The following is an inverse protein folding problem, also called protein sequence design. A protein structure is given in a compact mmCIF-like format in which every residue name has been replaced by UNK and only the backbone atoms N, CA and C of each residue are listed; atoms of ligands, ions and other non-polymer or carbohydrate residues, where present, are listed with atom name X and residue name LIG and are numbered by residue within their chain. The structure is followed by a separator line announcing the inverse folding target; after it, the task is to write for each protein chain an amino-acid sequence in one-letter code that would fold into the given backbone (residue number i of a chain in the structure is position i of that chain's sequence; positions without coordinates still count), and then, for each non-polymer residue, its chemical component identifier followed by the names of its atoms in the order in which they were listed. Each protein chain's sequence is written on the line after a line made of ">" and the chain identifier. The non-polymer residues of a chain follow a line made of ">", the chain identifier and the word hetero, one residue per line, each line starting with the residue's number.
data_IF_059009299379
#
_entry.id   IF_059009299379
#
_cell.length_a   1.000
_cell.length_b   1.000
_cell.length_c   1.000
_cell.angle_alpha   90.00
_cell.angle_beta   90.00
_cell.angle_gamma   90.00
#
_symmetry.space_group_name_H-M   'P 1'
#
loop_
_entity.id
_entity.type
_entity.pdbx_description
1 polymer ?
#
# COMPACT_ATOMS: atom_id res chain seq x y z
N UNK A 1 23.25 6.20 -2.14
CA UNK A 1 22.67 5.70 -2.71
C UNK A 1 21.29 6.24 -2.93
N UNK A 2 20.75 6.34 -4.07
CA UNK A 2 19.30 6.95 -3.92
C UNK A 2 18.42 5.88 -3.98
N UNK A 3 17.67 5.67 -2.86
CA UNK A 3 16.50 4.30 -2.52
C UNK A 3 15.69 4.47 -3.73
N UNK A 4 15.36 3.56 -4.40
CA UNK A 4 14.61 3.46 -5.66
C UNK A 4 12.90 4.33 -4.73
N UNK A 5 12.44 4.89 -5.62
CA UNK A 5 10.94 5.97 -5.11
C UNK A 5 10.22 4.38 -4.97
N UNK A 6 9.54 4.30 -3.67
CA UNK A 6 8.58 3.10 -3.61
C UNK A 6 7.23 3.36 -4.44
N UNK A 7 7.29 2.02 -5.27
CA UNK A 7 6.06 2.16 -6.52
C UNK A 7 4.55 2.58 -6.19
N UNK A 8 4.07 3.28 -6.63
CA UNK A 8 2.50 3.09 -6.12
C UNK A 8 1.91 1.48 -5.73
N UNK A 9 1.10 1.82 -5.25
CA UNK A 9 0.52 0.40 -4.19
C UNK A 9 -1.15 0.37 -4.52
N UNK A 10 -1.31 -0.89 -5.75
CA UNK A 10 -2.57 -1.20 -5.71
C UNK A 10 -3.49 -2.43 -4.88
N UNK A 11 -3.79 -2.04 -3.58
CA UNK A 11 -4.25 -3.02 -2.55
C UNK A 11 -5.55 -2.45 -2.03
N UNK A 12 -6.65 -1.94 -2.39
CA UNK A 12 -7.18 -0.97 -1.90
C UNK A 12 -8.48 -2.24 -2.43
N UNK A 13 -8.43 -3.44 -3.23
CA UNK A 13 -9.18 -4.17 -3.90
C UNK A 13 -10.36 -3.14 -4.40
N UNK A 14 -10.16 -1.97 -4.95
CA UNK A 14 -11.05 -1.67 -5.62
C UNK A 14 -10.47 -0.52 -6.57
N UNK A 15 -10.30 -0.20 -7.79
CA UNK A 15 -9.04 0.70 -8.71
C UNK A 15 -9.33 2.37 -8.18
N UNK A 16 -10.81 2.45 -8.38
CA UNK A 16 -10.83 3.92 -7.54
C UNK A 16 -10.95 4.11 -6.58
N UNK A 17 -10.85 4.19 -5.68
CA UNK A 17 -9.99 3.85 -4.38
C UNK A 17 -8.63 3.63 -4.41
N UNK A 18 -7.87 2.76 -5.33
CA UNK A 18 -6.54 3.12 -5.20
C UNK A 18 -6.08 4.09 -5.98
N UNK A 19 -6.82 4.78 -6.50
CA UNK A 19 -7.07 6.16 -7.45
C UNK A 19 -6.72 6.91 -6.24
N UNK A 20 -7.68 6.85 -5.54
CA UNK A 20 -7.34 7.56 -4.13
C UNK A 20 -6.14 7.54 -3.07
N UNK A 21 -5.60 6.44 -3.39
CA UNK A 21 -4.48 5.93 -2.58
C UNK A 21 -3.40 6.22 -3.04
N UNK A 22 -3.82 6.73 -4.21
CA UNK A 22 -2.10 7.55 -4.50
C UNK A 22 -1.74 8.90 -4.46
N UNK A 23 -1.61 9.24 -3.35
CA UNK A 23 -1.10 9.80 -2.16
C UNK A 23 -1.02 8.76 -0.77
N UNK A 24 0.00 8.58 -0.11
CA UNK A 24 -0.16 7.78 0.91
C UNK A 24 1.13 7.83 1.54
N UNK A 25 0.73 7.03 2.57
CA UNK A 25 2.06 7.32 4.13
C UNK A 25 2.55 5.94 4.24
N UNK A 26 3.10 4.91 3.91
CA UNK A 26 3.69 3.63 3.80
C UNK A 26 4.67 3.72 5.08
N UNK A 27 5.65 4.33 5.00
CA UNK A 27 6.13 4.57 6.24
C UNK A 27 6.56 5.93 7.18
N UNK A 28 5.55 6.71 7.15
CA UNK A 28 5.44 7.58 7.84
C UNK A 28 6.12 8.74 7.20
N UNK A 29 6.66 8.67 6.28
CA UNK A 29 6.97 10.10 4.66
C UNK A 29 5.40 9.84 3.84
N UNK A 30 4.82 10.80 3.39
CA UNK A 30 3.97 11.11 2.69
C UNK A 30 4.30 11.02 0.95
N UNK A 31 3.99 10.37 -0.09
CA UNK A 31 4.27 10.01 -1.18
C UNK A 31 2.72 10.30 -1.88
N UNK A 32 3.22 11.41 -2.72
CA UNK A 32 2.08 11.63 -3.91
C UNK A 32 2.53 10.66 -5.22
N UNK A 33 1.84 10.10 -5.92
CA UNK A 33 2.64 9.94 -7.21
C UNK A 33 2.21 10.55 -8.32
N UNK A 34 1.44 11.36 -8.43
CA UNK A 34 0.72 12.24 -9.25
C UNK A 34 1.58 13.89 -9.03
N UNK A 35 2.55 14.06 -8.68
CA UNK A 35 2.73 14.90 -8.11
C UNK A 35 2.88 15.91 -9.45
N UNK A 36 3.47 15.21 -10.34
CA UNK A 36 3.70 16.08 -12.00
C UNK A 36 2.97 14.91 -13.05
N UNK A 37 3.08 15.17 -13.84
CA UNK A 37 3.17 14.53 -15.71
C UNK A 37 3.37 13.75 -15.74
N UNK A 38 4.78 12.97 -15.55
CA UNK A 38 5.53 11.93 -15.23
C UNK A 38 5.27 10.76 -14.61
N UNK A 39 4.91 11.64 -13.47
CA UNK A 39 4.21 10.56 -11.87
C UNK A 39 3.17 10.10 -12.77
N UNK A 40 2.08 11.01 -13.02
CA UNK A 40 0.66 10.78 -13.72
C UNK A 40 0.39 9.53 -14.57
N UNK A 41 1.89 9.45 -15.76
CA UNK A 41 1.77 8.74 -16.97
C UNK A 41 2.30 7.29 -16.09
N UNK A 42 3.32 7.90 -15.13
CA UNK A 42 3.86 6.18 -14.98
C UNK A 42 2.44 5.68 -13.88
N UNK A 43 1.66 6.18 -13.05
CA UNK A 43 0.63 5.62 -12.39
C UNK A 43 -0.35 4.87 -12.85
N UNK A 44 -0.52 5.87 -14.49
CA UNK A 44 -1.68 5.08 -15.17
C UNK A 44 -1.24 3.98 -15.99
N UNK A 45 0.11 4.37 -16.14
CA UNK A 45 0.82 2.42 -17.20
C UNK A 45 0.61 1.67 -15.76
N UNK A 46 1.10 2.00 -14.59
CA UNK A 46 0.91 0.87 -13.77
C UNK A 46 -0.47 0.22 -12.97
N UNK A 47 -1.20 1.44 -13.28
CA UNK A 47 -2.54 0.94 -12.46
C UNK A 47 -3.15 0.35 -13.84
N UNK A 48 -2.81 0.00 -15.03
CA UNK A 48 -3.58 -0.20 -16.08
C UNK A 48 -4.33 0.13 -16.83
N UNK A 49 -4.50 1.15 -16.42
CA UNK A 49 -5.70 2.07 -16.80
C UNK A 49 -5.46 2.75 -18.61
N UNK A 50 -4.90 2.80 -19.14
CA UNK A 50 -4.06 3.48 -19.98
C UNK A 50 -2.95 2.58 -20.54
N UNK A 51 -2.98 1.99 -22.32
CA UNK A 51 -1.75 1.13 -22.90
C UNK A 51 -0.45 2.17 -23.21
N UNK A 52 0.42 1.63 -22.41
CA UNK A 52 2.03 2.12 -22.69
C UNK A 52 2.03 2.79 -24.38
N UNK A 53 1.67 2.39 -25.60
CA UNK A 53 1.75 3.00 -26.60
C UNK A 53 0.93 4.50 -26.60
N UNK A 54 -0.35 4.61 -26.04
CA UNK A 54 -1.16 5.79 -25.97
C UNK A 54 -0.24 6.64 -24.67
N UNK A 55 0.50 6.08 -23.74
CA UNK A 55 1.20 7.44 -22.96
C UNK A 55 2.96 8.19 -23.33
N UNK A 56 3.08 6.72 -24.22
CA UNK A 56 4.11 7.03 -24.58
C UNK A 56 3.74 8.13 -25.97
N UNK A 57 2.87 8.23 -26.76
CA UNK A 57 2.40 9.44 -27.96
C UNK A 57 2.39 10.78 -27.17
N UNK A 58 1.54 10.40 -25.87
CA UNK A 58 1.64 11.96 -25.02
C UNK A 58 2.51 12.25 -24.82
N UNK A 59 3.40 11.82 -24.24
CA UNK A 59 4.80 11.89 -23.46
C UNK A 59 5.40 12.71 -24.27
N UNK A 60 5.78 12.50 -26.02
CA UNK A 60 6.35 12.83 -27.04
C UNK A 60 5.87 14.21 -27.47
N UNK A 61 4.62 14.34 -27.51
CA UNK A 61 3.72 15.37 -27.89
C UNK A 61 3.37 16.45 -27.67
N UNK A 62 3.16 16.45 -25.61
CA UNK A 62 2.79 16.98 -24.84
C UNK A 62 3.70 18.84 -24.87
N UNK A 63 2.98 19.66 -24.95
CA UNK A 63 3.60 20.89 -24.68
C UNK A 63 4.14 21.01 -23.31
N UNK A 64 5.15 21.93 -23.10
CA UNK A 64 5.76 22.31 -21.84
C UNK A 64 4.37 22.77 -21.00
N UNK A 65 4.28 22.00 -19.68
CA UNK A 65 3.35 21.56 -18.68
C UNK A 65 2.40 21.57 -18.98
N UNK A 66 1.71 20.79 -20.16
CA UNK A 66 0.35 20.56 -20.37
C UNK A 66 0.03 18.98 -19.67
N UNK A 67 1.03 17.93 -19.59
CA UNK A 67 0.77 16.80 -18.69
C UNK A 67 0.95 17.42 -17.32
N UNK A 68 2.06 18.37 -16.58
CA UNK A 68 1.63 18.56 -15.24
C UNK A 68 0.33 19.49 -14.70
N UNK A 69 -0.24 20.09 -15.58
CA UNK A 69 -2.02 20.60 -15.69
C UNK A 69 -2.71 19.37 -15.59
N UNK A 70 -2.79 18.60 -16.23
CA UNK A 70 -3.68 17.16 -16.41
C UNK A 70 -3.36 16.52 -15.00
N UNK A 71 -2.16 15.78 -14.84
CA UNK A 71 -1.64 15.91 -12.97
C UNK A 71 -2.54 16.81 -11.98
N UNK A 72 -2.84 18.07 -12.01
CA UNK A 72 -3.01 18.37 -11.07
C UNK A 72 -4.79 18.87 -10.82
N UNK A 73 -5.05 18.40 -12.36
CA UNK A 73 -6.91 18.28 -12.53
C UNK A 73 -7.05 16.50 -11.81
N UNK A 74 -5.97 15.67 -12.34
CA UNK A 74 -5.96 14.68 -11.52
C UNK A 74 -6.01 14.65 -9.89
N UNK A 75 -5.30 15.58 -9.58
CA UNK A 75 -4.86 15.46 -7.73
C UNK A 75 -6.56 15.88 -7.53
N UNK A 76 -7.00 17.35 -8.31
CA UNK A 76 -8.24 17.78 -7.40
C UNK A 76 -9.50 16.88 -7.47
N UNK A 77 -9.39 16.31 -8.74
CA UNK A 77 -10.39 14.93 -8.64
C UNK A 77 -10.30 14.35 -7.67
N UNK A 78 -8.77 13.45 -7.16
CA UNK A 78 -8.51 12.66 -5.93
C UNK A 78 -9.44 13.66 -4.92
N UNK A 79 -9.04 14.60 -4.76
CA UNK A 79 -9.42 15.39 -3.10
C UNK A 79 -10.76 15.52 -3.16
N UNK A 80 -11.33 15.85 -4.07
CA UNK A 80 -12.78 16.07 -3.96
C UNK A 80 -13.63 14.25 -3.86
N UNK A 81 -13.03 13.43 -4.54
CA UNK A 81 -13.58 12.19 -4.72
C UNK A 81 -13.21 11.90 -3.29
N UNK A 82 -12.12 11.94 -2.65
CA UNK A 82 -11.82 11.39 -1.32
C UNK A 82 -12.72 12.33 -0.14
N UNK A 83 -12.79 13.05 -0.39
CA UNK A 83 -14.21 14.12 0.80
C UNK A 83 -15.38 13.25 0.13
N UNK A 84 -15.80 13.31 -0.86
CA UNK A 84 -17.16 11.86 -0.49
C UNK A 84 -16.81 10.79 -0.22
N UNK A 85 -16.27 9.81 -0.26
CA UNK A 85 -15.59 8.50 0.29
C UNK A 85 -15.69 8.97 1.41
N UNK A 86 -15.15 9.67 2.19
CA UNK A 86 -15.16 10.07 3.48
C UNK A 86 -16.46 10.55 4.37
N UNK A 87 -17.12 11.19 3.58
CA UNK A 87 -18.83 11.18 4.20
C UNK A 87 -19.69 9.74 4.02
N UNK A 88 -19.29 9.29 3.16
CA UNK A 88 -20.52 7.92 2.71
C UNK A 88 -19.86 6.74 3.27
N UNK A 89 -18.48 6.86 3.68
CA UNK A 89 -17.95 5.09 3.34
C UNK A 89 -18.69 4.65 5.41
N UNK A 90 -18.91 3.88 5.12
CA UNK A 90 -19.25 2.85 6.41
C UNK A 90 -20.80 3.38 6.35
N UNK A 91 -21.67 3.56 5.87
CA UNK A 91 -22.62 3.38 5.11
C UNK A 91 -23.44 2.66 3.28
N UNK A 92 -24.27 2.35 3.46
CA UNK A 92 -24.88 2.65 1.66
C UNK A 92 -25.09 3.63 1.37
N UNK A 93 -24.77 3.44 0.05
CA UNK A 93 -24.99 5.16 -0.33
C UNK A 93 -26.25 4.97 -0.51
N UNK A 94 -27.23 6.73 -0.80
CA UNK A 94 -28.83 6.64 -1.05
C UNK A 94 -28.32 7.50 -2.41
N UNK A 95 -29.78 7.72 -2.99
CA UNK A 95 -29.86 8.38 -4.40
C UNK A 95 -29.66 9.60 -4.05
N UNK A 96 -29.60 9.92 -2.42
CA UNK A 96 -29.53 11.83 -2.66
C UNK A 96 -27.50 11.94 -2.80
N UNK A 97 -27.06 10.78 -2.97
CA UNK A 97 -25.55 10.91 -3.41
C UNK A 97 -25.15 11.28 -4.97
N UNK A 98 -26.13 10.91 -5.87
CA UNK A 98 -26.17 11.20 -7.61
C UNK A 98 -26.32 13.13 -7.44
N UNK A 99 -26.72 13.75 -6.80
CA UNK A 99 -26.23 15.32 -6.46
C UNK A 99 -24.98 15.88 -6.45
N UNK A 100 -24.31 15.04 -5.50
CA UNK A 100 -23.11 15.06 -5.07
C UNK A 100 -21.86 14.75 -6.07
N UNK A 101 -22.35 13.31 -7.06
CA UNK A 101 -21.33 13.10 -7.98
C UNK A 101 -21.53 13.85 -8.90
N UNK A 102 -21.83 14.85 -9.25
CA UNK A 102 -22.65 15.81 -10.85
C UNK A 102 -21.27 16.20 -11.48
N UNK A 103 -19.54 16.36 -10.86
CA UNK A 103 -18.76 16.78 -11.41
C UNK A 103 -18.01 15.59 -11.64
N UNK A 104 -18.20 14.65 -11.70
CA UNK A 104 -17.92 13.07 -12.16
C UNK A 104 -18.47 12.80 -12.94
N UNK A 105 -20.18 12.91 -13.08
CA UNK A 105 -20.76 13.25 -14.05
C UNK A 105 -20.54 14.01 -15.73
N UNK A 106 -20.17 14.69 -15.10
CA UNK A 106 -19.46 15.79 -16.77
C UNK A 106 -18.89 15.52 -17.09
N UNK A 107 -17.53 14.72 -16.10
CA UNK A 107 -16.39 14.17 -16.70
C UNK A 107 -16.33 13.00 -17.39
N UNK A 108 -17.31 12.05 -16.80
CA UNK A 108 -17.61 10.97 -18.18
C UNK A 108 -18.62 11.15 -19.23
N UNK A 109 -18.91 12.44 -19.49
CA UNK A 109 -19.88 13.03 -20.88
C UNK A 109 -19.27 13.10 -21.58
N UNK A 110 -17.45 13.63 -21.12
CA UNK A 110 -16.38 13.83 -22.37
C UNK A 110 -15.96 12.62 -22.83
N UNK A 111 -16.39 11.72 -22.38
CA UNK A 111 -15.56 10.23 -22.83
C UNK A 111 -16.37 10.33 -24.47
N UNK A 112 -15.17 9.48 -24.93
CA UNK A 112 -15.46 9.20 -26.65
C UNK A 112 -14.89 7.86 -26.80
N UNK A 113 -15.61 6.99 -25.77
CA UNK A 113 -15.54 5.32 -26.22
C UNK A 113 -16.74 4.55 -27.26
N UNK A 114 -15.55 3.88 -28.10
CA UNK A 114 -16.32 3.06 -28.91
C UNK A 114 -16.19 1.67 -28.73
N UNK A 115 -16.72 0.87 -28.98
CA UNK A 115 -16.56 -0.73 -29.10
C UNK A 115 -15.61 -1.40 -30.42
N UNK A 116 -15.02 -2.09 -30.49
CA UNK A 116 -14.10 -2.53 -31.38
C UNK A 116 -13.76 -4.37 -31.10
N UNK A 117 -14.52 -5.14 -32.10
CA UNK A 117 -14.12 -6.13 -32.43
C UNK A 117 -12.42 -6.45 -32.46
N UNK A 118 -12.08 -7.12 -31.84
CA UNK A 118 -10.21 -7.66 -32.18
C UNK A 118 -10.35 -9.11 -32.06
N UNK A 119 -9.63 -10.03 -32.39
CA UNK A 119 -9.30 -11.21 -32.48
C UNK A 119 -8.16 -11.49 -31.40
N UNK A 120 -8.36 -12.57 -31.12
CA UNK A 120 -7.05 -13.10 -29.97
C UNK A 120 -7.06 -14.62 -30.57
N UNK A 121 -5.90 -14.54 -30.73
CA UNK A 121 -5.02 -15.83 -31.56
C UNK A 121 -5.02 -16.13 -32.93
N UNK A 122 -4.20 -16.98 -33.57
CA UNK A 122 -4.60 -17.40 -34.82
C UNK A 122 -5.37 -18.74 -35.27
N UNK A 123 -5.40 -18.93 -36.67
CA UNK A 123 -6.34 -20.03 -36.81
C UNK A 123 -7.60 -20.60 -36.54
N UNK A 124 -7.50 -21.83 -35.97
CA UNK A 124 -9.07 -22.39 -35.80
C UNK A 124 -8.98 -21.90 -34.12
N UNK A 125 -8.10 -21.52 -33.41
CA UNK A 125 -8.57 -21.01 -32.04
C UNK A 125 -8.74 -19.68 -31.90
N UNK A 126 -8.85 -18.97 -33.17
CA UNK A 126 -8.91 -17.23 -32.85
C UNK A 126 -10.04 -17.24 -32.16
N UNK A 127 -10.64 -16.33 -31.45
CA UNK A 127 -11.65 -15.59 -30.61
C UNK A 127 -12.30 -14.50 -31.34
N UNK A 128 -12.91 -14.48 -31.32
CA UNK A 128 -13.31 -12.30 -31.59
C UNK A 128 -14.04 -12.18 -29.84
N UNK A 129 -13.22 -10.88 -29.94
CA UNK A 129 -13.89 -9.93 -28.66
C UNK A 129 -14.29 -8.30 -28.40
N UNK A 130 -15.49 -8.34 -28.10
CA UNK A 130 -15.55 -6.38 -28.43
C UNK A 130 -14.92 -6.36 -27.14
N UNK A 131 -14.11 -5.54 -27.65
CA UNK A 131 -13.40 -4.66 -26.53
C UNK A 131 -13.83 -3.05 -26.46
N UNK A 132 -14.05 -2.59 -25.40
CA UNK A 132 -13.85 -1.24 -25.09
C UNK A 132 -12.59 -0.30 -25.60
N UNK A 133 -12.94 0.65 -26.43
CA UNK A 133 -11.63 1.68 -27.13
C UNK A 133 -12.37 2.63 -26.96
N UNK A 134 -11.16 4.37 -26.88
CA UNK A 134 -11.32 5.63 -26.17
C UNK A 134 -10.44 6.18 -27.48
N UNK A 135 -10.87 7.35 -27.80
CA UNK A 135 -10.45 7.93 -29.11
C UNK A 135 -9.77 9.25 -28.07
N UNK A 136 -8.58 9.20 -28.21
CA UNK A 136 -7.52 9.90 -27.14
C UNK A 136 -7.19 11.24 -28.14
N UNK A 137 -7.94 12.19 -27.85
CA UNK A 137 -8.19 13.51 -28.77
C UNK A 137 -7.03 15.06 -27.95
N UNK A 138 -7.41 14.56 -26.10
CA UNK A 138 -6.46 15.77 -26.11
C UNK A 138 -5.70 14.83 -24.45
N UNK A 139 -4.63 15.37 -24.30
CA UNK A 139 -4.45 15.09 -22.92
C UNK A 139 -5.55 15.30 -21.51
N UNK A 140 -6.18 15.28 -21.72
CA UNK A 140 -6.97 15.59 -20.72
C UNK A 140 -8.26 14.31 -20.65
N UNK A 141 -7.78 14.08 -21.96
CA UNK A 141 -8.59 12.26 -21.92
C UNK A 141 -8.16 10.98 -20.84
N UNK A 142 -6.90 11.50 -20.51
CA UNK A 142 -6.39 10.37 -19.60
C UNK A 142 -6.77 10.87 -18.29
N UNK A 143 -7.87 11.62 -17.94
CA UNK A 143 -8.57 11.90 -16.96
C UNK A 143 -9.64 10.32 -17.07
N UNK A 144 -10.66 10.16 -18.11
CA UNK A 144 -11.81 9.59 -18.88
C UNK A 144 -11.49 7.70 -18.10
N UNK A 145 -10.47 7.18 -18.01
CA UNK A 145 -10.02 6.14 -17.22
C UNK A 145 -10.13 5.90 -15.62
N UNK A 146 -9.49 7.21 -15.45
CA UNK A 146 -9.29 7.32 -13.86
C UNK A 146 -11.14 8.08 -13.13
N UNK A 147 -12.02 8.66 -14.30
CA UNK A 147 -13.14 8.88 -14.25
C UNK A 147 -14.21 7.19 -14.19
N UNK A 148 -13.66 6.14 -14.58
CA UNK A 148 -14.77 4.95 -15.17
C UNK A 148 -13.95 4.60 -13.81
N UNK A 149 -13.02 4.27 -13.48
CA UNK A 149 -12.85 3.63 -12.14
C UNK A 149 -13.46 4.45 -10.88
N UNK A 150 -13.73 5.46 -11.05
CA UNK A 150 -14.65 5.87 -9.60
C UNK A 150 -16.39 5.86 -10.09
N UNK A 151 -16.48 5.51 -11.31
CA UNK A 151 -18.00 5.49 -11.45
C UNK A 151 -17.90 4.15 -11.33
N UNK A 152 -17.13 3.05 -11.03
CA UNK A 152 -17.00 1.83 -11.17
C UNK A 152 -17.17 1.55 -9.55
N UNK A 153 -16.94 2.42 -8.68
CA UNK A 153 -16.54 2.16 -7.30
C UNK A 153 -17.85 2.28 -6.95
N UNK A 154 -18.32 3.46 -7.01
CA UNK A 154 -19.99 4.19 -6.78
C UNK A 154 -20.62 3.25 -6.85
N UNK A 155 -20.82 2.39 -8.35
CA UNK A 155 -22.24 1.57 -8.88
C UNK A 155 -22.04 0.11 -8.17
N UNK A 156 -20.10 -0.69 -8.33
CA UNK A 156 -19.42 -2.11 -7.80
C UNK A 156 -19.90 -2.11 -6.71
N UNK A 157 -19.24 -1.25 -5.77
CA UNK A 157 -18.90 -1.71 -4.19
C UNK A 157 -20.20 -1.02 -3.59
N UNK A 158 -20.22 -1.58 -2.01
CA UNK A 158 -21.08 -1.36 -0.93
C UNK A 158 -20.16 -0.79 -0.35
N UNK A 159 -20.72 0.82 -0.46
CA UNK A 159 -19.96 1.99 0.58
C UNK A 159 -20.21 1.02 2.32
N UNK A 160 -20.83 0.54 2.46
CA UNK A 160 -20.82 0.21 3.79
C UNK A 160 -19.53 -0.62 4.53
N UNK A 161 -19.01 -0.77 3.10
CA UNK A 161 -17.83 -2.00 3.35
C UNK A 161 -16.58 -1.17 2.68
N UNK A 162 -16.62 0.49 2.27
CA UNK A 162 -15.38 0.95 2.44
C UNK A 162 -14.99 1.65 4.07
N UNK A 163 -13.72 1.10 3.59
CA UNK A 163 -13.00 1.39 5.21
C UNK A 163 -11.69 2.17 4.86
N UNK A 164 -11.20 2.99 6.16
CA UNK A 164 -10.14 3.26 6.38
C UNK A 164 -8.62 2.62 6.97
N UNK A 165 -7.47 2.47 6.82
CA UNK A 165 -6.70 1.60 7.48
C UNK A 165 -6.50 1.90 8.89
N UNK A 166 -6.57 1.35 9.83
CA UNK A 166 -6.35 1.37 11.37
C UNK A 166 -4.84 1.14 11.53
N UNK A 167 -4.24 1.96 10.77
CA UNK A 167 -2.42 1.77 11.19
C UNK A 167 -2.19 3.08 11.34
N UNK A 168 -1.12 3.28 12.15
CA UNK A 168 -0.96 4.80 12.71
C UNK A 168 -0.08 5.06 11.29
N UNK A 169 -0.67 6.94 11.66
CA UNK A 169 -0.45 7.43 10.23
C UNK A 169 -0.71 6.93 8.69
N UNK A 170 -1.69 5.96 8.68
CA UNK A 170 -1.82 5.28 7.65
C UNK A 170 -3.25 6.17 7.21
N UNK A 171 -3.21 6.73 5.62
CA UNK A 171 -4.38 7.37 5.02
C UNK A 171 -5.20 6.61 4.25
N UNK A 172 -4.74 5.16 4.06
CA UNK A 172 -5.31 4.46 3.01
C UNK A 172 -6.90 4.10 3.29
N UNK A 173 -7.55 3.82 1.85
CA UNK A 173 -8.85 3.29 2.00
C UNK A 173 -9.06 1.93 1.45
N UNK A 174 -9.86 0.81 1.47
CA UNK A 174 -10.01 -0.32 0.79
C UNK A 174 -11.26 -0.60 1.03
N UNK A 175 -11.61 -1.05 -0.21
CA UNK A 175 -13.31 -2.22 0.27
C UNK A 175 -12.78 -3.28 0.46
N UNK A 176 -13.92 -3.84 1.83
CA UNK A 176 -13.59 -5.26 2.56
C UNK A 176 -14.73 -6.25 2.09
N UNK A 177 -13.57 -6.72 1.34
CA UNK A 177 -14.72 -8.26 0.70
C UNK A 177 -14.10 -9.07 1.28
N UNK A 178 -13.36 -9.11 2.27
CA UNK A 178 -13.17 -10.17 3.34
C UNK A 178 -14.66 -10.99 3.64
N UNK A 179 -14.63 -12.31 4.00
CA UNK A 179 -15.85 -13.38 4.63
C UNK A 179 -15.47 -12.42 5.78
N UNK A 180 -16.76 -11.89 6.80
CA UNK A 180 -17.58 -11.21 7.61
C UNK A 180 -16.89 -9.94 8.00
N UNK A 181 -16.25 -9.43 6.47
CA UNK A 181 -16.02 -7.85 6.88
C UNK A 181 -14.80 -7.26 7.90
N UNK A 182 -13.84 -8.60 7.92
CA UNK A 182 -12.85 -8.43 9.60
C UNK A 182 -11.83 -7.74 9.08
N UNK A 183 -11.34 -6.99 7.60
CA UNK A 183 -10.06 -6.51 7.04
C UNK A 183 -10.42 -4.71 7.82
N UNK A 184 -9.01 -5.23 8.62
CA UNK A 184 -8.89 -3.58 9.90
C UNK A 184 -7.77 -2.78 8.84
N UNK A 185 -6.52 -3.15 8.17
CA UNK A 185 -5.89 -2.49 7.40
C UNK A 185 -5.91 -2.90 5.93
N UNK A 186 -4.89 -1.56 5.40
CA UNK A 186 -4.81 -2.03 3.76
C UNK A 186 -3.98 -3.03 3.20
N UNK A 187 -3.24 -3.57 4.18
CA UNK A 187 -2.31 -4.79 3.75
C UNK A 187 -1.66 -5.33 5.45
N UNK A 188 -1.86 -6.57 5.48
CA UNK A 188 -1.43 -7.16 6.61
C UNK A 188 0.10 -7.35 6.58
N UNK A 189 1.26 -7.06 5.11
CA UNK A 189 2.51 -6.77 4.65
C UNK A 189 3.07 -5.69 5.39
N UNK A 190 1.90 -4.36 5.62
CA UNK A 190 2.75 -2.85 5.42
C UNK A 190 2.13 -2.83 7.05
N UNK A 191 0.65 -2.95 7.20
CA UNK A 191 0.00 -2.11 8.41
C UNK A 191 -0.32 -2.76 9.36
N UNK A 192 -0.95 -4.04 8.95
CA UNK A 192 -0.95 -5.14 9.85
C UNK A 192 0.24 -5.59 10.94
N UNK A 193 1.39 -5.91 10.17
CA UNK A 193 2.58 -6.06 10.45
C UNK A 193 3.68 -5.10 11.74
N UNK A 194 3.11 -4.13 11.10
CA UNK A 194 3.42 -2.84 12.01
C UNK A 194 2.96 -2.48 13.27
N UNK A 195 1.32 -3.40 13.19
CA UNK A 195 0.66 -2.95 14.30
C UNK A 195 1.41 -4.45 15.50
N UNK A 196 1.26 -5.61 14.83
CA UNK A 196 1.88 -6.74 15.62
C UNK A 196 2.95 -6.35 16.03
N UNK A 197 3.90 -5.56 15.14
CA UNK A 197 5.35 -5.21 16.55
C UNK A 197 5.43 -4.00 17.24
N UNK A 198 4.61 -2.94 16.52
CA UNK A 198 4.21 -1.66 18.04
C UNK A 198 3.15 -3.02 19.14
N UNK A 199 2.91 -3.53 19.20
CA UNK A 199 1.98 -3.94 20.44
C UNK A 199 2.89 -4.95 21.15
N UNK A 200 3.56 -5.99 20.54
CA UNK A 200 4.95 -6.47 21.14
C UNK A 200 6.00 -5.81 21.85
N UNK A 201 6.06 -4.78 21.19
CA UNK A 201 7.11 -3.61 22.04
C UNK A 201 6.37 -2.90 23.01
N UNK A 202 5.23 -2.87 22.97
CA UNK A 202 4.23 -2.35 24.23
C UNK A 202 4.17 -3.49 25.38
N UNK A 203 4.12 -4.21 25.24
CA UNK A 203 4.17 -5.78 26.01
C UNK A 203 4.99 -5.41 26.52
N UNK A 204 6.47 -5.86 26.01
CA UNK A 204 7.80 -5.95 26.55
C UNK A 204 8.22 -4.97 27.43
N UNK A 205 7.63 -3.64 27.05
CA UNK A 205 8.23 -2.23 28.16
C UNK A 205 7.26 -2.31 28.89
N UNK A 206 6.16 -2.85 29.09
CA UNK A 206 5.16 -2.93 30.24
C UNK A 206 5.97 -4.27 31.46
N UNK A 207 6.13 -5.26 30.21
CA UNK A 207 6.75 -6.27 31.36
C UNK A 207 8.46 -6.27 32.04
N UNK A 208 9.03 -5.32 31.73
CA UNK A 208 10.11 -4.50 32.06
C UNK A 208 9.65 -3.47 33.57
N UNK A 209 8.59 -2.80 32.99
CA UNK A 209 7.98 -2.14 33.81
C UNK A 209 7.29 -2.86 35.22
N UNK A 210 6.92 -3.62 34.76
CA UNK A 210 6.06 -4.42 36.28
C UNK A 210 6.86 -5.60 36.89
N UNK A 211 8.04 -5.46 36.62
CA UNK A 211 9.19 -6.11 37.29
C UNK A 211 9.53 -5.75 38.54
N UNK A 212 9.61 -6.62 39.72
CA UNK A 212 9.07 -6.37 40.76
C UNK A 212 10.48 -5.64 41.65
N UNK A 213 10.26 -4.55 42.03
CA UNK A 213 11.13 -3.80 43.16
C UNK A 213 12.07 -4.98 44.11
N UNK A 214 11.50 -5.57 43.62
CA UNK A 214 12.43 -6.66 45.14
C UNK A 214 13.28 -7.62 44.61
N UNK A 215 13.73 -7.54 43.50
CA UNK A 215 15.72 -7.56 43.68
C UNK A 215 15.95 -7.63 44.24
N UNK A 216 16.62 -7.91 45.71
CA UNK A 216 17.52 -7.39 46.74
C UNK A 216 19.09 -7.62 46.22
N UNK A 217 19.37 -5.94 46.29
CA UNK A 217 21.04 -6.57 45.97
C UNK A 217 21.44 -7.51 46.97
N UNK A 218 21.71 -8.88 46.15
CA UNK A 218 22.32 -9.71 47.31
C UNK A 218 23.91 -8.83 47.73
N UNK A 219 23.98 -8.44 49.14
CA UNK A 219 24.89 -8.96 50.14
C UNK A 219 26.30 -8.91 49.87
N UNK A 220 26.91 -8.34 49.57
CA UNK A 220 28.55 -8.74 50.48
C UNK A 220 29.13 -9.53 50.04
N UNK A 221 30.28 -10.01 49.29
CA UNK A 221 31.12 -11.42 48.97
C UNK A 221 32.23 -10.35 49.39
N UNK A 222 32.20 -10.64 51.40
CA UNK A 222 33.50 -10.35 51.84
C UNK A 222 34.21 -11.67 51.77
N UNK A 223 35.29 -11.58 51.33
CA UNK A 223 36.74 -11.90 51.57
C UNK A 223 36.60 -13.49 51.35
N UNK A 224 37.54 -14.91 51.14
CA UNK A 224 38.88 -14.99 50.85
C UNK A 224 39.59 -15.79 49.90
N UNK A 225 40.85 -15.86 49.80
CA UNK A 225 41.54 -16.24 48.76
C UNK A 225 41.91 -17.12 49.31
N UNK A 226 42.37 -18.72 47.81
CA UNK A 226 43.20 -19.68 48.16
C UNK A 226 42.63 -20.49 47.95
N UNK A 227 42.71 -20.81 46.82
CA UNK A 227 42.54 -22.52 46.21
C UNK A 227 42.85 -22.49 44.51
N UNK A 228 43.25 -21.70 43.80
CA UNK A 228 43.84 -21.74 42.36
C UNK A 228 45.35 -22.38 42.63
N UNK A 229 45.98 -23.02 43.74
CA UNK A 229 47.05 -23.66 43.89
C UNK A 229 46.87 -25.29 44.20
N UNK A 230 45.45 -25.71 44.53
CA UNK A 230 45.46 -26.89 45.09
C UNK A 230 44.72 -27.89 43.58
N UNK A 231 44.26 -27.32 42.69
CA UNK A 231 44.12 -28.37 41.60
C UNK A 231 44.62 -28.60 40.03
N UNK A 232 46.26 -27.70 40.61
CA UNK A 232 47.16 -28.25 40.03
C UNK A 232 47.59 -29.53 40.49
N UNK A 233 47.95 -29.71 41.68
CA UNK A 233 48.52 -30.68 42.19
C UNK A 233 48.23 -32.39 42.29
N UNK A 234 46.62 -32.43 42.08
CA UNK A 234 46.32 -33.44 41.43
C UNK A 234 46.31 -33.91 40.49
N UNK A 235 46.57 -32.54 39.43
CA UNK A 235 46.27 -33.37 37.91
C UNK A 235 47.81 -34.00 37.26
N UNK A 236 48.93 -33.48 38.14
CA UNK A 236 49.98 -34.31 37.67
C UNK A 236 50.54 -35.41 38.44
N UNK A 237 49.38 -35.84 39.37
CA UNK A 237 49.92 -36.90 39.88
C UNK A 237 49.48 -38.17 38.86
N UNK A 238 48.15 -38.39 38.34
CA UNK A 238 47.57 -39.34 37.94
C UNK A 238 48.44 -39.66 36.08
N UNK A 239 48.98 -38.44 35.54
CA UNK A 239 49.87 -38.94 34.10
C UNK A 239 50.94 -39.55 34.14
N UNK A 240 51.71 -40.14 35.28
CA UNK A 240 52.95 -41.04 35.42
C UNK A 240 52.76 -42.68 35.57
N UNK A 241 51.51 -42.87 35.83
CA UNK A 241 51.19 -44.47 36.05
C UNK A 241 51.06 -45.12 35.11
N UNK A 242 50.68 -44.56 33.57
CA UNK A 242 49.99 -45.29 32.10
C UNK A 242 51.08 -45.52 31.20
N UNK A 243 52.91 -44.65 31.54
CA UNK A 243 54.10 -45.19 30.39
C UNK A 243 54.32 -45.97 31.30
N UNK A 244 54.39 -47.33 31.62
CA UNK A 244 55.54 -48.12 32.46
C UNK A 244 54.79 -50.09 32.33
N UNK A 245 55.09 -50.41 31.45
CA UNK A 245 55.51 -51.69 30.67
C UNK A 245 54.46 -52.97 31.02
N UNK A 246 54.52 -53.91 30.26
CA UNK A 246 55.21 -53.88 29.44
C UNK A 246 54.72 -54.50 28.02
#
# INVERSE_FOLDING_TARGET
>A
MNRPPIPPMFIADAPGLDFLNSIATPVDVEIDWLDSGEGLLTWLERASLVPRPVLDTFHASALPGELDAVAAQARSLREWFRQFVRRHKGRPLTPKALVEIEPLRRLLEQDDAFAEIVVHGHGEGAVFELQAQRRWRSAEALLLPIADTLAKLICGEDFSQVKACEGLQCTMLFADHTRGHSRRWCSMALCGNRAKVAAHRKRRKQMLHEAPLNAQPGAHLKSQPETRLQLHAQAQAQTQTQQKAP
#
